data_IF_008002721757
#
_entry.id   IF_008002721757
#
_cell.length_a   1.000
_cell.length_b   1.000
_cell.length_c   1.000
_cell.angle_alpha   90.00
_cell.angle_beta   90.00
_cell.angle_gamma   90.00
#
_symmetry.space_group_name_H-M   'P 1'
#
loop_
_entity.id
_entity.type
_entity.pdbx_description
1 polymer ?
#
# COMPACT_ATOMS: atom_id res chain seq x y z
N UNK A 1 -24.28 28.95 16.03
CA UNK A 1 -23.51 27.92 14.95
C UNK A 1 -21.63 28.42 15.39
N UNK A 2 -21.38 27.18 16.29
CA UNK A 2 -19.91 27.11 16.94
C UNK A 2 -19.24 26.88 15.48
N UNK A 3 -18.12 28.04 14.88
CA UNK A 3 -16.98 27.61 13.68
C UNK A 3 -15.86 26.84 14.64
N UNK A 4 -16.17 25.84 14.19
CA UNK A 4 -14.93 24.61 14.21
C UNK A 4 -13.90 25.11 12.74
N UNK A 5 -13.17 26.27 12.52
CA UNK A 5 -12.53 26.46 11.28
C UNK A 5 -11.08 25.43 11.62
N UNK A 6 -11.94 24.32 10.58
CA UNK A 6 -10.75 23.67 10.46
C UNK A 6 -9.52 24.03 9.46
N UNK A 7 -8.66 24.34 9.59
CA UNK A 7 -7.53 25.13 8.75
C UNK A 7 -7.26 24.33 7.39
N UNK A 8 -7.81 24.53 6.40
CA UNK A 8 -7.24 23.45 5.15
C UNK A 8 -5.94 23.18 5.50
N UNK A 9 -5.59 21.85 5.08
CA UNK A 9 -4.39 21.63 5.14
C UNK A 9 -3.60 20.90 6.43
N UNK A 10 -4.00 21.30 7.45
CA UNK A 10 -3.78 21.07 8.65
C UNK A 10 -4.28 19.75 9.72
N UNK A 11 -4.61 19.36 8.66
CA UNK A 11 -5.16 18.01 9.17
C UNK A 11 -4.26 17.16 9.60
N UNK A 12 -3.75 16.47 10.65
CA UNK A 12 -3.45 15.40 10.90
C UNK A 12 -3.12 14.28 10.25
N UNK A 13 -2.13 13.83 9.09
CA UNK A 13 -2.53 12.65 7.93
C UNK A 13 -1.39 11.41 8.66
N UNK A 14 -1.08 11.19 9.91
CA UNK A 14 0.09 10.00 10.02
C UNK A 14 -0.88 8.89 10.25
N UNK A 15 -2.41 8.36 10.09
CA UNK A 15 -3.09 7.30 10.03
C UNK A 15 -2.94 6.95 8.02
N UNK A 16 -2.85 8.00 7.04
CA UNK A 16 -2.60 7.91 5.45
C UNK A 16 -1.80 7.57 5.45
N UNK A 17 -0.32 7.74 6.00
CA UNK A 17 0.85 7.60 5.92
C UNK A 17 1.09 6.27 5.82
N UNK A 18 0.88 6.22 6.94
CA UNK A 18 1.13 4.67 7.63
C UNK A 18 0.43 3.65 6.99
N UNK A 19 -0.46 4.24 6.55
CA UNK A 19 -1.67 2.78 5.28
C UNK A 19 -1.07 3.19 3.97
N UNK A 20 -0.32 4.03 3.93
CA UNK A 20 0.32 4.25 2.47
C UNK A 20 1.69 3.37 2.47
N UNK A 21 2.59 3.45 3.58
CA UNK A 21 3.86 2.46 3.95
C UNK A 21 3.10 0.85 3.97
N UNK A 22 2.36 0.83 4.11
CA UNK A 22 1.91 -0.63 4.33
C UNK A 22 0.99 -0.92 3.18
N UNK A 23 0.32 -0.34 2.54
CA UNK A 23 -0.02 -0.83 1.12
C UNK A 23 1.20 -1.28 0.02
N UNK A 24 2.36 -0.18 0.32
CA UNK A 24 3.45 0.19 -0.58
C UNK A 24 4.20 -1.48 -0.46
N UNK A 25 4.44 -2.14 0.81
CA UNK A 25 4.80 -3.40 1.33
C UNK A 25 3.86 -4.37 0.89
N UNK A 26 3.10 -4.11 1.14
CA UNK A 26 2.14 -5.41 0.56
C UNK A 26 2.00 -5.49 -0.72
N UNK A 27 2.00 -4.18 -2.00
CA UNK A 27 2.09 -4.32 -3.31
C UNK A 27 3.79 -5.01 -3.80
N UNK A 28 4.54 -4.36 -3.08
CA UNK A 28 6.04 -5.35 -3.33
C UNK A 28 5.59 -6.74 -3.22
N UNK A 29 5.50 -7.35 -2.02
CA UNK A 29 5.10 -8.68 -1.91
C UNK A 29 4.39 -9.30 -2.32
N UNK A 30 3.27 -8.85 -2.75
CA UNK A 30 2.07 -9.58 -3.97
C UNK A 30 3.13 -9.37 -5.40
N UNK A 31 3.41 -8.57 -5.82
CA UNK A 31 4.19 -8.80 -6.96
C UNK A 31 5.80 -9.50 -7.38
N UNK A 32 6.20 -9.65 -5.76
CA UNK A 32 7.46 -10.96 -5.99
C UNK A 32 7.13 -12.26 -6.10
N UNK A 33 5.62 -12.31 -5.08
CA UNK A 33 4.96 -13.70 -4.98
C UNK A 33 4.47 -14.12 -6.18
N UNK A 34 4.02 -13.14 -7.29
CA UNK A 34 3.41 -13.54 -8.65
C UNK A 34 4.48 -13.65 -9.49
N UNK A 35 5.58 -13.20 -9.61
CA UNK A 35 6.51 -13.29 -10.55
C UNK A 35 7.49 -15.07 -10.31
N UNK A 36 7.37 -15.18 -8.53
CA UNK A 36 8.47 -16.28 -8.36
C UNK A 36 7.18 -17.26 -8.56
N UNK A 37 5.85 -17.45 -8.63
CA UNK A 37 5.13 -18.50 -9.19
C UNK A 37 5.23 -18.53 -10.70
N UNK A 38 5.07 -17.23 -11.46
CA UNK A 38 5.30 -17.71 -12.88
C UNK A 38 6.50 -18.52 -13.02
N UNK A 39 7.65 -17.74 -12.27
CA UNK A 39 8.92 -18.56 -12.78
C UNK A 39 9.10 -20.34 -12.30
N UNK A 40 7.80 -20.29 -11.25
CA UNK A 40 8.06 -21.98 -10.82
C UNK A 40 7.58 -22.42 -11.77
N UNK A 41 5.93 -22.05 -12.36
CA UNK A 41 5.26 -22.65 -13.32
C UNK A 41 6.28 -22.78 -14.92
N UNK A 42 6.85 -22.05 -14.78
CA UNK A 42 7.78 -22.09 -16.47
C UNK A 42 8.44 -23.05 -16.15
N UNK A 43 9.51 -23.41 -15.13
CA UNK A 43 10.39 -24.74 -14.61
C UNK A 43 9.70 -25.68 -14.72
N UNK A 44 8.48 -25.60 -13.98
CA UNK A 44 8.40 -27.19 -13.29
C UNK A 44 6.54 -27.51 -13.86
N UNK A 45 6.29 -26.82 -14.66
CA UNK A 45 4.96 -26.95 -15.60
C UNK A 45 4.96 -27.24 -17.00
N UNK A 46 6.17 -27.49 -17.22
CA UNK A 46 6.46 -28.23 -18.74
C UNK A 46 6.79 -29.99 -18.80
#
# INVERSE_FOLDING_TARGET
MAKNEHKHGSMDISEQEKTFDGFMTWSMRVAAVSIAVVIFLALFAR
#
